data_IF_480946565184
#
_entry.id   IF_480946565184
#
_cell.length_a   1.000
_cell.length_b   1.000
_cell.length_c   1.000
_cell.angle_alpha   90.00
_cell.angle_beta   90.00
_cell.angle_gamma   90.00
#
_symmetry.space_group_name_H-M   'P 1'
#
loop_
_entity.id
_entity.type
_entity.pdbx_description
1 polymer ?
#
# COMPACT_ATOMS: atom_id res chain seq x y z
N UNK A 1 -36.57 -16.25 17.07
CA UNK A 1 -35.34 -15.17 16.26
C UNK A 1 -34.40 -14.61 17.36
N UNK A 2 -33.43 -14.27 17.66
CA UNK A 2 -32.71 -13.34 18.94
C UNK A 2 -32.85 -12.29 18.04
N UNK A 3 -33.03 -11.03 17.90
CA UNK A 3 -32.55 -9.77 17.69
C UNK A 3 -31.07 -9.43 17.62
N UNK A 4 -30.72 -8.92 16.53
CA UNK A 4 -29.63 -8.33 16.36
C UNK A 4 -29.26 -7.46 17.54
N UNK A 5 -27.96 -7.05 17.78
CA UNK A 5 -27.61 -5.95 18.59
C UNK A 5 -27.47 -4.82 17.90
N UNK A 6 -27.27 -3.33 18.12
CA UNK A 6 -27.36 -2.38 17.44
C UNK A 6 -26.34 -2.27 17.24
N UNK A 7 -25.45 -2.68 17.42
CA UNK A 7 -23.94 -2.85 16.60
C UNK A 7 -23.42 -3.53 15.35
N UNK A 8 -24.31 -4.87 15.10
CA UNK A 8 -24.71 -5.80 13.79
C UNK A 8 -25.47 -4.66 13.04
N UNK A 9 -26.84 -4.42 12.97
CA UNK A 9 -27.30 -3.07 12.27
C UNK A 9 -26.70 -1.81 11.81
N UNK A 10 -25.86 -1.32 12.90
CA UNK A 10 -25.25 0.11 12.14
C UNK A 10 -24.03 -0.55 11.28
N UNK A 11 -23.25 -2.07 11.16
CA UNK A 11 -22.20 -2.31 10.53
C UNK A 11 -22.94 -2.96 9.23
N UNK A 12 -24.28 -3.37 9.29
CA UNK A 12 -25.23 -4.05 8.10
C UNK A 12 -25.26 -2.49 7.27
N UNK A 13 -25.74 -1.08 7.87
CA UNK A 13 -25.88 -0.02 7.51
C UNK A 13 -24.27 0.37 6.64
N UNK A 14 -23.18 0.17 7.13
CA UNK A 14 -22.19 0.54 6.77
C UNK A 14 -21.40 -0.22 5.41
N UNK A 15 -21.60 -1.59 5.81
CA UNK A 15 -21.64 -2.74 4.44
C UNK A 15 -21.68 -2.25 3.18
N UNK A 16 -23.55 -1.36 3.48
CA UNK A 16 -24.19 -1.82 2.40
C UNK A 16 -23.85 -0.16 1.60
N UNK A 17 -22.81 0.92 2.25
CA UNK A 17 -22.75 2.15 2.22
C UNK A 17 -21.70 1.56 0.99
N UNK A 18 -20.51 0.89 1.54
CA UNK A 18 -19.44 0.24 1.36
C UNK A 18 -19.98 -0.12 0.00
N UNK A 19 -20.20 -1.11 -0.11
CA UNK A 19 -21.10 -1.42 -1.25
C UNK A 19 -21.43 -1.09 -2.71
N UNK A 20 -22.52 0.20 -2.19
CA UNK A 20 -22.90 1.20 -3.21
C UNK A 20 -21.99 2.02 -3.44
N UNK A 21 -20.96 2.12 -2.88
CA UNK A 21 -19.99 3.67 -3.02
C UNK A 21 -18.34 3.26 -3.70
N UNK A 22 -18.30 2.12 -2.99
CA UNK A 22 -16.76 1.39 -3.19
C UNK A 22 -16.86 -0.01 -4.12
N UNK A 23 -17.84 -1.02 -3.76
CA UNK A 23 -17.43 -2.59 -4.44
C UNK A 23 -18.11 -2.51 -5.66
N UNK A 24 -18.99 -1.26 -5.93
CA UNK A 24 -19.84 -1.28 -7.40
C UNK A 24 -18.60 -1.17 -8.24
N UNK A 25 -17.91 -0.76 -8.00
CA UNK A 25 -16.73 -0.65 -9.33
C UNK A 25 -15.24 -1.19 -9.08
N UNK A 26 -15.42 -2.41 -8.30
CA UNK A 26 -14.55 -3.30 -8.45
C UNK A 26 -14.42 -4.38 -9.68
N UNK A 27 -13.62 -4.24 -10.69
CA UNK A 27 -13.03 -5.55 -11.31
C UNK A 27 -13.40 -6.89 -10.60
N UNK A 28 -14.06 -7.24 -11.58
CA UNK A 28 -14.50 -9.10 -10.99
C UNK A 28 -13.46 -10.26 -11.19
N UNK A 29 -12.85 -9.61 -12.07
CA UNK A 29 -11.42 -9.96 -12.07
C UNK A 29 -10.13 -10.36 -11.79
N UNK A 30 -9.70 -9.04 -11.69
CA UNK A 30 -8.10 -8.73 -10.72
C UNK A 30 -8.39 -8.19 -9.16
N UNK A 31 -9.95 -8.08 -9.28
CA UNK A 31 -10.46 -7.03 -7.78
C UNK A 31 -9.78 -5.65 -7.61
N UNK A 32 -9.43 -4.71 -8.75
CA UNK A 32 -8.76 -3.62 -8.72
C UNK A 32 -9.91 -2.85 -8.72
N UNK A 33 -9.89 -1.35 -8.12
CA UNK A 33 -10.78 -0.53 -8.35
C UNK A 33 -9.88 0.83 -9.46
N UNK A 34 -10.79 1.12 -10.49
CA UNK A 34 -10.66 1.97 -11.48
C UNK A 34 -10.98 3.00 -10.84
N UNK A 35 -10.33 4.46 -11.34
CA UNK A 35 -10.50 5.48 -11.21
C UNK A 35 -11.32 5.79 -12.59
N UNK A 36 -13.00 6.06 -12.37
CA UNK A 36 -13.96 6.30 -13.42
C UNK A 36 -13.72 7.92 -13.73
N UNK A 37 -13.70 8.57 -13.37
CA UNK A 37 -13.87 10.49 -14.10
C UNK A 37 -12.92 10.81 -15.05
N UNK A 38 -11.42 10.36 -15.21
CA UNK A 38 -10.20 10.78 -16.23
C UNK A 38 -10.07 9.78 -16.69
N UNK A 39 -9.82 8.25 -15.99
CA UNK A 39 -8.70 7.73 -16.78
C UNK A 39 -9.79 6.24 -16.27
N UNK A 40 -10.39 5.81 -17.41
CA UNK A 40 -11.00 4.28 -17.41
C UNK A 40 -9.79 3.66 -17.30
N UNK A 41 -10.28 2.27 -16.85
CA UNK A 41 -8.76 1.61 -16.67
C UNK A 41 -7.47 1.30 -15.50
N UNK A 42 -7.43 2.78 -15.41
CA UNK A 42 -6.22 3.17 -14.56
C UNK A 42 -6.32 2.72 -13.11
N UNK A 43 -5.70 1.81 -12.23
CA UNK A 43 -5.82 1.19 -10.84
C UNK A 43 -4.57 1.97 -10.42
N UNK A 44 -4.83 3.30 -9.54
CA UNK A 44 -3.42 4.17 -8.76
C UNK A 44 -3.52 2.77 -7.40
N UNK A 45 -2.12 2.08 -6.97
CA UNK A 45 -2.03 1.91 -5.78
C UNK A 45 -2.32 1.91 -4.27
N UNK A 46 -2.34 3.43 -4.39
CA UNK A 46 -2.87 4.04 -3.23
C UNK A 46 -4.26 4.19 -2.80
N UNK A 47 -4.87 4.20 -3.95
CA UNK A 47 -6.55 4.51 -4.29
C UNK A 47 -6.81 3.21 -4.02
N UNK A 48 -6.36 1.99 -4.40
CA UNK A 48 -6.83 0.47 -3.84
C UNK A 48 -6.19 -0.03 -2.81
N UNK A 49 -5.29 0.70 -1.89
CA UNK A 49 -5.18 0.15 -0.77
C UNK A 49 -5.84 0.99 0.17
N UNK A 50 -6.29 2.37 -0.18
CA UNK A 50 -6.98 3.03 0.80
C UNK A 50 -8.52 2.23 0.98
N UNK A 51 -8.69 1.79 -0.65
CA UNK A 51 -10.51 0.64 -0.58
C UNK A 51 -10.00 -0.40 0.51
N UNK A 52 -8.69 -0.87 0.44
CA UNK A 52 -8.24 -2.07 0.87
C UNK A 52 -8.75 -1.47 2.67
N UNK A 53 -8.34 -0.43 3.10
CA UNK A 53 -8.15 -0.24 4.91
C UNK A 53 -9.72 -0.11 4.94
N UNK A 54 -10.61 0.54 4.07
CA UNK A 54 -12.22 0.69 4.52
C UNK A 54 -12.44 -1.11 4.96
N UNK A 55 -12.25 -2.44 3.69
CA UNK A 55 -12.62 -3.22 3.73
C UNK A 55 -12.64 -3.95 4.95
N UNK A 56 -10.83 -3.74 5.14
CA UNK A 56 -10.09 -4.20 6.29
C UNK A 56 -10.68 -4.03 7.78
N UNK A 57 -10.81 -2.97 7.32
CA UNK A 57 -11.40 -2.40 8.71
C UNK A 57 -13.20 -2.74 9.32
N UNK A 58 -13.88 -2.35 8.38
CA UNK A 58 -15.10 -3.71 8.03
C UNK A 58 -15.09 -5.06 8.66
N UNK A 59 -14.05 -5.78 7.88
CA UNK A 59 -13.81 -7.00 8.22
C UNK A 59 -13.66 -7.62 10.01
N UNK A 60 -12.76 -6.51 10.17
CA UNK A 60 -12.13 -6.15 12.02
C UNK A 60 -13.42 -6.12 12.61
N UNK A 61 -14.14 -5.50 12.29
CA UNK A 61 -15.39 -4.38 13.07
C UNK A 61 -16.10 -6.19 13.06
N UNK A 62 -16.48 -7.24 12.14
CA UNK A 62 -17.52 -7.71 11.79
C UNK A 62 -17.06 -9.06 12.63
N UNK A 63 -15.30 -9.50 12.65
CA UNK A 63 -14.85 -10.40 13.68
C UNK A 63 -15.16 -10.19 14.86
N UNK A 64 -14.58 -8.79 15.27
CA UNK A 64 -15.52 -8.53 16.87
C UNK A 64 -16.38 -8.91 17.40
N UNK A 65 -17.24 -8.53 16.26
CA UNK A 65 -18.93 -8.08 17.04
C UNK A 65 -19.47 -9.40 16.03
N UNK A 66 -19.19 -10.06 15.81
CA UNK A 66 -20.02 -11.37 15.03
C UNK A 66 -20.56 -12.31 16.10
N UNK A 67 -22.58 -12.14 16.05
CA UNK A 67 -23.26 -12.86 16.69
C UNK A 67 -23.69 -13.83 16.10
N UNK A 68 -23.76 -13.67 14.56
CA UNK A 68 -23.93 -15.55 14.21
C UNK A 68 -23.26 -15.36 12.87
N UNK A 69 -23.44 -16.75 12.18
CA UNK A 69 -22.70 -17.23 11.33
C UNK A 69 -22.57 -16.50 10.18
N UNK A 70 -24.05 -15.90 9.83
CA UNK A 70 -24.19 -14.73 8.17
C UNK A 70 -22.73 -13.66 8.63
N UNK A 71 -22.96 -13.07 9.91
CA UNK A 71 -21.70 -12.20 10.45
C UNK A 71 -20.41 -12.77 10.05
N UNK A 72 -20.44 -13.69 10.66
CA UNK A 72 -18.60 -14.26 10.34
C UNK A 72 -18.66 -14.89 8.75
N UNK A 73 -19.62 -14.99 7.67
CA UNK A 73 -19.83 -15.21 6.55
C UNK A 73 -19.55 -14.14 5.67
N UNK A 74 -20.12 -12.82 6.06
CA UNK A 74 -19.52 -11.42 5.89
C UNK A 74 -18.38 -11.30 5.85
N UNK A 75 -17.78 -11.22 7.24
CA UNK A 75 -16.42 -11.28 7.63
C UNK A 75 -15.46 -11.70 6.85
N UNK A 76 -15.70 -12.93 6.43
CA UNK A 76 -14.43 -13.70 5.70
C UNK A 76 -14.41 -13.76 4.48
N UNK A 77 -15.74 -12.78 3.97
CA UNK A 77 -15.86 -12.54 2.27
C UNK A 77 -15.58 -11.03 1.77
N UNK A 78 -15.50 -10.28 3.10
CA UNK A 78 -14.58 -9.00 2.84
C UNK A 78 -12.73 -9.28 3.02
N UNK A 79 -12.73 -10.72 3.90
CA UNK A 79 -11.25 -10.86 4.12
C UNK A 79 -10.51 -11.68 3.09
N UNK A 80 -11.56 -12.01 2.25
CA UNK A 80 -10.88 -12.85 0.96
C UNK A 80 -11.25 -11.72 -0.31
N UNK A 81 -11.57 -10.74 -0.20
CA UNK A 81 -12.05 -9.45 -0.72
C UNK A 81 -10.48 -8.60 -0.94
N UNK A 82 -10.04 -8.00 0.83
CA UNK A 82 -8.86 -8.38 0.72
C UNK A 82 -7.74 -8.41 0.51
N UNK A 83 -7.55 -9.92 0.40
CA UNK A 83 -6.26 -10.78 0.01
C UNK A 83 -6.59 -10.48 -1.20
N UNK A 84 -7.39 -10.63 -1.76
CA UNK A 84 -7.26 -10.99 -3.26
C UNK A 84 -7.00 -9.34 -3.95
N UNK A 85 -6.84 -8.66 -3.37
CA UNK A 85 -7.05 -6.80 -3.87
C UNK A 85 -5.21 -6.59 -3.46
N UNK A 86 -4.76 -7.31 -2.20
CA UNK A 86 -3.22 -7.10 -2.03
C UNK A 86 -2.69 -8.38 -2.92
N UNK A 87 -3.39 -9.28 -3.12
CA UNK A 87 -2.62 -10.05 -4.07
C UNK A 87 -2.35 -9.66 -5.56
N UNK A 88 -3.22 -8.36 -6.08
CA UNK A 88 -3.05 -8.11 -7.42
C UNK A 88 -2.79 -6.97 -7.68
N UNK A 89 -2.44 -6.16 -6.52
CA UNK A 89 -1.24 -5.06 -6.27
C UNK A 89 0.08 -6.08 -6.67
N UNK A 90 0.13 -6.97 -5.61
CA UNK A 90 1.44 -7.49 -5.55
C UNK A 90 1.85 -7.98 -7.25
N UNK A 91 0.76 -8.84 -7.72
CA UNK A 91 1.12 -9.23 -9.52
C UNK A 91 1.39 -8.12 -10.11
N UNK A 92 0.67 -7.10 -10.21
CA UNK A 92 1.57 -5.47 -10.38
C UNK A 92 2.56 -5.48 -10.22
N UNK A 93 3.13 -4.93 -9.41
CA UNK A 93 4.76 -5.03 -8.71
C UNK A 93 5.31 -5.79 -9.28
N UNK A 94 5.16 -7.57 -8.64
CA UNK A 94 5.85 -8.66 -9.14
C UNK A 94 6.23 -8.49 -10.95
N UNK A 95 5.42 -7.98 -11.61
CA UNK A 95 5.84 -7.48 -13.35
C UNK A 95 6.92 -6.62 -13.96
N UNK A 96 7.51 -5.91 -12.71
CA UNK A 96 8.09 -4.99 -12.29
C UNK A 96 9.34 -5.21 -12.00
N UNK A 97 10.03 -6.54 -11.59
CA UNK A 97 10.72 -7.10 -10.67
C UNK A 97 12.10 -6.54 -11.13
N UNK A 98 12.25 -6.51 -12.82
CA UNK A 98 13.18 -6.30 -13.42
C UNK A 98 13.46 -4.66 -12.82
N UNK A 99 12.61 -3.71 -13.03
CA UNK A 99 12.81 -2.20 -12.68
C UNK A 99 13.53 -2.29 -10.91
N UNK A 100 12.98 -3.40 -10.45
CA UNK A 100 13.34 -2.43 -9.06
C UNK A 100 14.52 -3.26 -8.78
N UNK A 101 15.28 -4.04 -9.43
CA UNK A 101 16.38 -4.55 -9.45
C UNK A 101 17.83 -4.12 -9.77
N UNK A 102 17.28 -3.12 -11.66
CA UNK A 102 17.80 -1.90 -11.92
C UNK A 102 17.51 -0.81 -11.09
N UNK A 103 16.87 -0.59 -10.24
CA UNK A 103 16.71 0.53 -9.44
C UNK A 103 17.55 0.15 -8.14
N UNK A 104 17.79 -0.60 -7.40
CA UNK A 104 18.74 -0.82 -6.43
C UNK A 104 20.10 -0.61 -6.61
N UNK A 105 20.55 -0.20 -8.37
CA UNK A 105 22.08 -0.19 -8.46
C UNK A 105 22.03 1.24 -8.73
N UNK A 106 21.17 1.61 -9.57
CA UNK A 106 21.36 2.98 -10.34
C UNK A 106 20.45 3.97 -9.78
N UNK A 107 19.30 3.67 -8.64
CA UNK A 107 18.60 4.88 -8.39
C UNK A 107 17.86 5.97 -8.65
N UNK A 108 17.57 5.31 -10.70
CA UNK A 108 17.36 6.52 -11.51
C UNK A 108 16.17 6.05 -11.41
N UNK A 109 14.74 7.89 -11.98
CA UNK A 109 13.92 8.32 -11.74
C UNK A 109 12.92 7.14 -12.68
N UNK A 110 13.76 6.70 -13.95
CA UNK A 110 13.19 5.76 -14.89
C UNK A 110 12.89 4.12 -14.83
N UNK A 111 13.90 4.28 -13.78
CA UNK A 111 13.74 2.52 -13.21
C UNK A 111 12.81 2.13 -11.86
N UNK A 112 12.41 3.22 -11.58
CA UNK A 112 11.35 3.17 -10.51
C UNK A 112 10.00 2.83 -10.64
N UNK A 113 9.36 2.02 -9.97
CA UNK A 113 7.69 1.43 -9.81
C UNK A 113 7.10 2.43 -10.22
N UNK A 114 6.01 1.79 -10.98
CA UNK A 114 4.72 2.89 -11.55
C UNK A 114 4.18 2.71 -10.26
N UNK A 115 3.30 4.03 -10.23
CA UNK A 115 2.01 3.97 -9.29
C UNK A 115 0.48 3.96 -9.69
N UNK A 116 0.87 3.69 -10.86
CA UNK A 116 -0.52 3.20 -11.40
C UNK A 116 -0.46 1.86 -12.88
N UNK A 117 -1.78 1.18 -12.71
CA UNK A 117 -1.73 0.01 -13.58
C UNK A 117 -2.88 -0.33 -14.63
N UNK A 118 -3.26 -0.85 -15.06
CA UNK A 118 -4.28 -1.44 -16.10
C UNK A 118 -5.34 -2.12 -14.86
N UNK A 119 -6.67 -1.83 -14.67
CA UNK A 119 -7.10 -2.72 -13.94
C UNK A 119 -7.72 -4.01 -14.31
N UNK A 120 -7.69 -3.97 -15.72
CA UNK A 120 -7.98 -5.19 -16.49
C UNK A 120 -6.74 -6.44 -16.80
N UNK A 121 -5.70 -5.52 -17.30
CA UNK A 121 -4.07 -6.93 -17.42
C UNK A 121 -3.38 -6.55 -16.30
N UNK A 122 -3.41 -5.62 -15.92
CA UNK A 122 -2.09 -5.76 -14.40
C UNK A 122 -0.93 -5.00 -14.95
N UNK A 123 -0.72 -4.44 -16.29
CA UNK A 123 0.21 -3.94 -16.87
C UNK A 123 0.32 -2.64 -16.72
N UNK A 124 1.43 -2.07 -17.20
CA UNK A 124 1.76 -0.89 -17.32
C UNK A 124 0.70 -0.10 -18.06
N UNK A 125 0.18 1.33 -17.68
CA UNK A 125 -0.44 1.86 -18.61
C UNK A 125 0.40 3.46 -19.24
N UNK A 126 1.23 3.62 -18.67
CA UNK A 126 2.05 4.59 -19.10
C UNK A 126 3.51 4.65 -19.44
N UNK A 127 4.28 4.84 -20.50
CA UNK A 127 5.83 4.32 -20.08
C UNK A 127 6.31 5.46 -19.17
N UNK A 128 7.63 4.54 -18.84
CA UNK A 128 8.67 5.28 -17.97
C UNK A 128 8.92 7.02 -17.82
N UNK A 129 8.82 7.66 -18.96
CA UNK A 129 8.88 8.74 -18.93
C UNK A 129 8.39 9.66 -18.94
N UNK A 130 6.26 9.33 -19.15
CA UNK A 130 5.27 10.08 -19.34
C UNK A 130 4.55 10.28 -17.67
N UNK A 131 4.74 10.16 -16.49
CA UNK A 131 4.36 9.97 -15.54
C UNK A 131 5.70 9.87 -14.57
N UNK A 132 5.00 10.82 -13.34
CA UNK A 132 5.44 10.56 -12.35
C UNK A 132 5.44 9.54 -11.49
N UNK A 133 6.60 8.20 -11.51
CA UNK A 133 6.12 7.21 -11.45
C UNK A 133 6.73 7.01 -10.05
N UNK A 134 8.18 7.83 -9.53
CA UNK A 134 8.28 6.86 -8.35
C UNK A 134 7.88 8.08 -6.84
N UNK A 135 7.36 7.28 -6.72
CA UNK A 135 6.04 7.72 -5.33
C UNK A 135 6.39 6.18 -4.22
N UNK A 136 7.29 6.41 -3.03
CA UNK A 136 8.14 5.80 -2.54
C UNK A 136 7.07 5.68 -1.87
N UNK A 137 5.81 6.52 -1.31
CA UNK A 137 4.83 6.66 -0.47
C UNK A 137 3.97 5.41 -0.42
N UNK A 138 3.34 5.40 -1.44
CA UNK A 138 2.72 4.46 -2.40
C UNK A 138 3.36 2.81 -1.98
N UNK A 139 4.19 2.60 -2.23
CA UNK A 139 4.88 1.68 -2.22
C UNK A 139 5.13 1.16 -0.43
N UNK A 140 5.72 2.07 0.43
CA UNK A 140 5.49 1.86 1.67
C UNK A 140 4.49 1.90 2.62
N UNK A 141 2.87 2.60 1.86
CA UNK A 141 1.62 2.30 2.23
C UNK A 141 1.21 0.75 2.11
N UNK A 142 1.91 0.29 0.76
CA UNK A 142 1.24 -1.05 0.81
C UNK A 142 2.20 -2.38 1.45
N UNK A 143 3.47 -1.88 1.81
CA UNK A 143 4.29 -2.78 2.75
C UNK A 143 3.72 -2.65 3.57
N UNK A 144 3.54 -1.36 4.48
CA UNK A 144 2.88 -1.12 5.89
C UNK A 144 1.14 -1.92 6.24
N UNK A 145 0.63 -1.53 4.96
CA UNK A 145 -0.81 -2.83 4.82
C UNK A 145 -0.93 -4.00 4.87
N UNK A 146 0.39 -4.38 4.37
CA UNK A 146 0.64 -6.08 4.22
C UNK A 146 1.19 -6.17 5.32
N UNK A 147 1.77 -5.75 6.17
CA UNK A 147 2.14 -6.54 7.66
C UNK A 147 0.84 -6.39 8.65
N UNK A 148 0.12 -4.98 8.74
CA UNK A 148 -1.04 -4.92 9.40
C UNK A 148 -1.87 -5.88 9.05
N UNK A 149 -2.29 -6.53 7.74
CA UNK A 149 -3.25 -7.80 7.34
C UNK A 149 -2.72 -8.70 7.68
N UNK A 150 -1.58 -9.32 7.47
CA UNK A 150 -1.02 -10.07 8.01
C UNK A 150 -0.83 -10.51 9.14
N UNK A 151 -0.30 -9.15 10.34
CA UNK A 151 -0.78 -9.21 11.75
C UNK A 151 -1.97 -9.42 12.28
N UNK A 152 -3.24 -9.13 11.44
CA UNK A 152 -4.73 -9.23 11.60
C UNK A 152 -5.60 -10.98 11.70
N UNK A 153 -3.89 -11.65 11.24
CA UNK A 153 -4.35 -13.17 10.84
C UNK A 153 -5.12 -13.74 9.47
N UNK A 154 -5.19 -12.09 8.74
CA UNK A 154 -5.25 -12.81 6.86
C UNK A 154 -4.07 -13.01 6.44
N UNK A 155 -3.46 -14.10 6.03
CA UNK A 155 -2.92 -14.69 5.14
C UNK A 155 -2.60 -14.33 3.18
N UNK A 156 -2.15 -12.70 3.03
CA UNK A 156 -1.69 -12.39 1.68
C UNK A 156 -0.85 -13.00 0.90
N UNK A 157 -0.04 -13.28 1.47
CA UNK A 157 1.43 -13.95 0.70
C UNK A 157 1.40 -15.79 0.60
N UNK A 158 1.48 -15.75 -0.33
CA UNK A 158 1.20 -17.64 -0.97
C UNK A 158 2.41 -18.38 -1.00
N UNK A 159 3.51 -18.01 -1.80
CA UNK A 159 4.54 -18.80 -2.02
C UNK A 159 5.90 -17.98 -1.76
N UNK A 160 7.03 -18.40 -2.30
CA UNK A 160 8.27 -18.01 -1.49
C UNK A 160 8.61 -17.05 -2.33
N UNK A 161 8.20 -16.77 -3.81
CA UNK A 161 8.57 -15.83 -4.77
C UNK A 161 8.54 -14.11 -4.75
N UNK A 162 7.34 -14.35 -4.28
CA UNK A 162 6.40 -13.41 -3.23
C UNK A 162 7.03 -12.84 -2.37
N UNK A 163 7.31 -13.67 -1.55
CA UNK A 163 8.47 -13.14 0.00
C UNK A 163 9.55 -12.65 -0.59
N UNK A 164 9.93 -13.61 -1.69
CA UNK A 164 11.40 -12.82 -1.84
C UNK A 164 11.05 -11.22 -2.60
N UNK A 165 10.39 -11.18 -3.48
CA UNK A 165 9.59 -10.00 -4.01
C UNK A 165 9.22 -8.95 -2.56
N UNK A 166 8.85 -9.09 -1.78
CA UNK A 166 8.51 -8.43 -0.70
C UNK A 166 9.92 -7.82 -0.05
N UNK A 167 10.68 -8.77 0.13
CA UNK A 167 11.95 -8.56 0.70
C UNK A 167 12.85 -7.17 -0.43
N UNK A 168 12.80 -7.56 -1.51
CA UNK A 168 13.41 -6.69 -2.70
C UNK A 168 12.55 -5.26 -2.40
N UNK A 169 11.37 -5.49 -2.44
CA UNK A 169 10.06 -3.74 -2.21
C UNK A 169 11.12 -3.15 -0.95
N UNK A 170 11.67 -4.33 0.35
CA UNK A 170 12.26 -3.82 1.33
C UNK A 170 13.63 -2.89 0.88
N UNK A 171 14.35 -3.33 0.13
CA UNK A 171 15.33 -3.17 -0.24
C UNK A 171 15.21 -2.07 -0.95
N UNK A 172 14.32 -1.51 -1.96
CA UNK A 172 13.76 -0.91 -2.98
C UNK A 172 13.70 0.30 -2.02
N UNK A 173 12.79 0.52 -0.89
CA UNK A 173 12.29 1.45 -0.12
C UNK A 173 13.19 2.25 0.62
N UNK A 174 14.06 1.20 0.91
CA UNK A 174 15.80 1.08 2.35
C UNK A 174 16.54 2.09 1.07
N UNK A 175 16.72 2.43 0.01
CA UNK A 175 17.92 2.96 -0.78
C UNK A 175 16.92 4.10 -1.11
N UNK A 176 15.63 3.89 -1.19
CA UNK A 176 14.77 5.29 -2.34
C UNK A 176 15.08 6.66 -1.41
N UNK A 177 14.59 6.53 0.20
CA UNK A 177 14.38 7.53 1.03
C UNK A 177 16.12 8.21 1.42
N UNK A 178 17.32 7.55 1.09
CA UNK A 178 18.44 8.00 0.89
C UNK A 178 19.11 8.88 -0.47
N UNK A 179 18.02 8.52 -1.54
CA UNK A 179 18.32 9.77 -3.03
C UNK A 179 18.04 11.16 -2.46
N UNK A 180 19.14 12.07 -2.57
CA UNK A 180 18.57 13.16 -1.97
C UNK A 180 17.72 14.28 -3.34
N UNK A 181 17.11 13.49 -4.14
CA UNK A 181 15.87 13.33 -5.04
C UNK A 181 15.30 13.03 -5.08
N UNK A 182 13.66 13.55 -5.82
CA UNK A 182 12.70 12.16 -6.48
C UNK A 182 11.46 11.44 -6.01
N UNK A 183 11.06 11.98 -5.10
CA UNK A 183 9.60 11.91 -4.99
C UNK A 183 8.46 13.07 -5.47
N UNK A 184 7.46 12.66 -6.18
CA UNK A 184 6.58 13.66 -6.53
C UNK A 184 5.63 14.10 -4.84
N UNK A 185 5.62 13.17 -4.18
CA UNK A 185 4.83 12.97 -2.81
C UNK A 185 3.07 12.74 -3.27
N UNK A 186 2.77 12.46 -1.86
CA UNK A 186 1.13 12.15 -2.10
C UNK A 186 0.26 12.97 -3.10
N UNK A 187 0.61 13.95 -3.77
CA UNK A 187 -0.01 14.79 -4.80
C UNK A 187 0.48 14.62 -5.87
N UNK A 188 1.32 13.77 -6.21
CA UNK A 188 1.98 13.64 -7.85
C UNK A 188 2.79 14.67 -8.42
N UNK A 189 2.97 16.03 -7.14
CA UNK A 189 3.73 17.27 -7.58
C UNK A 189 5.23 17.21 -7.30
N UNK A 190 5.63 16.81 -6.85
CA UNK A 190 7.00 17.16 -6.06
C UNK A 190 6.70 18.48 -4.86
N UNK A 191 7.56 19.17 -5.86
CA UNK A 191 7.62 20.65 -4.97
C UNK A 191 5.89 21.48 -5.83
N UNK A 192 5.71 23.08 -4.30
CA UNK A 192 4.72 23.73 -4.27
C UNK A 192 4.38 24.44 -5.82
N UNK A 193 5.62 24.29 -6.42
CA UNK A 193 5.18 25.18 -7.73
C UNK A 193 4.68 24.59 -8.68
N UNK A 194 5.16 23.06 -8.73
CA UNK A 194 4.32 22.40 -9.97
C UNK A 194 5.01 22.26 -10.94
N UNK A 195 6.46 22.57 -11.23
CA UNK A 195 7.77 22.35 -11.80
C UNK A 195 8.41 21.28 -12.61
N UNK A 196 7.64 20.34 -11.05
CA UNK A 196 8.10 18.58 -11.62
C UNK A 196 9.68 18.63 -10.94
N UNK A 197 10.02 19.75 -10.13
CA UNK A 197 10.89 19.70 -9.15
C UNK A 197 10.70 18.71 -7.81
N UNK A 198 11.69 17.89 -7.72
CA UNK A 198 11.43 16.72 -6.83
C UNK A 198 12.20 16.92 -5.52
N UNK A 199 10.94 16.78 -4.78
CA UNK A 199 11.38 17.27 -3.05
C UNK A 199 11.29 15.82 -2.14
N UNK A 200 12.21 16.24 -1.12
CA UNK A 200 11.96 14.95 0.32
C UNK A 200 10.64 15.50 0.73
N UNK A 201 9.06 14.69 1.05
CA UNK A 201 8.49 15.17 1.75
C UNK A 201 8.52 14.37 3.04
N UNK A 202 8.27 14.42 4.26
CA UNK A 202 8.21 14.13 5.57
C UNK A 202 7.20 13.27 5.08
N UNK A 203 6.36 13.39 4.92
CA UNK A 203 5.09 12.70 4.77
C UNK A 203 5.60 11.10 4.15
N UNK A 204 6.36 11.41 2.89
CA UNK A 204 6.87 9.52 2.29
C UNK A 204 7.79 9.42 2.79
N UNK A 205 8.46 10.11 4.00
CA UNK A 205 9.84 9.30 5.03
C UNK A 205 8.82 8.89 6.09
N UNK A 206 8.55 9.65 6.80
CA UNK A 206 7.13 8.90 7.72
C UNK A 206 6.44 7.73 7.61
N UNK A 207 5.84 7.34 7.03
CA UNK A 207 5.61 6.52 5.99
C UNK A 207 6.72 5.22 5.37
N UNK A 208 7.93 5.68 4.93
CA UNK A 208 8.83 4.04 4.33
C UNK A 208 9.03 4.18 6.12
N UNK A 209 9.16 4.93 6.93
CA UNK A 209 9.25 4.62 8.69
C UNK A 209 9.02 3.35 8.98
N UNK A 210 7.26 3.56 9.04
CA UNK A 210 6.18 3.13 9.43
C UNK A 210 6.23 1.33 9.06
N UNK A 211 6.59 1.82 7.32
CA UNK A 211 6.60 0.31 6.82
C UNK A 211 7.58 -0.26 7.32
N UNK A 212 8.96 0.15 7.36
CA UNK A 212 10.17 -0.72 7.68
C UNK A 212 9.84 -1.55 9.15
N UNK A 213 9.44 -0.63 10.24
CA UNK A 213 8.88 -0.74 11.37
C UNK A 213 7.93 -2.08 11.35
N UNK A 214 6.77 -2.00 10.57
CA UNK A 214 5.74 -3.08 10.89
C UNK A 214 6.49 -4.21 9.69
N UNK A 215 6.96 -4.22 8.74
CA UNK A 215 7.99 -5.43 8.24
C UNK A 215 8.63 -5.98 9.39
N UNK A 216 9.36 -5.10 9.95
CA UNK A 216 10.47 -5.85 11.06
C UNK A 216 9.84 -7.12 12.14
N UNK A 217 8.27 -5.71 12.73
CA UNK A 217 7.81 -6.65 14.01
C UNK A 217 6.49 -7.80 13.45
N UNK A 218 6.60 -7.84 11.71
CA UNK A 218 5.98 -8.58 11.91
C UNK A 218 6.62 -10.05 11.35
N UNK A 219 7.85 -9.93 10.71
CA UNK A 219 8.91 -10.81 10.94
C UNK A 219 8.49 -11.93 9.51
N UNK A 220 7.36 -12.90 10.07
CA UNK A 220 7.06 -13.77 8.89
C UNK A 220 5.73 -13.76 8.07
N UNK A 221 5.85 -13.73 7.13
CA UNK A 221 5.00 -13.00 6.30
C UNK A 221 3.53 -14.56 6.30
N UNK A 222 4.30 -15.95 6.42
CA UNK A 222 3.20 -17.10 6.17
C UNK A 222 2.95 -17.29 7.50
N UNK A 223 3.13 -16.36 9.25
CA UNK A 223 2.91 -17.03 10.19
C UNK A 223 2.96 -18.47 10.72
N UNK A 224 3.49 -19.19 10.10
CA UNK A 224 3.96 -20.28 10.17
C UNK A 224 5.38 -21.00 10.92
N UNK A 225 6.50 -19.79 11.56
CA UNK A 225 7.49 -20.17 11.86
C UNK A 225 8.57 -20.03 11.20
N UNK A 226 8.46 -20.41 9.61
CA UNK A 226 9.95 -20.61 8.86
C UNK A 226 9.97 -19.41 8.89
N UNK A 227 11.89 -20.09 8.53
CA UNK A 227 12.80 -18.51 8.37
C UNK A 227 12.54 -18.42 6.66
N UNK A 228 11.35 -19.38 6.30
CA UNK A 228 12.02 -18.94 4.54
C UNK A 228 11.10 -17.93 4.07
N UNK A 229 9.75 -17.50 4.96
CA UNK A 229 9.15 -16.38 5.10
C UNK A 229 9.34 -15.02 6.18
N UNK A 230 11.06 -15.53 6.52
CA UNK A 230 11.23 -14.41 7.10
C UNK A 230 11.48 -13.05 6.19
N UNK A 231 11.13 -11.90 6.68
CA UNK A 231 12.01 -10.46 5.99
C UNK A 231 12.77 -9.78 7.24
N UNK A 232 13.74 -9.29 6.32
CA UNK A 232 14.68 -8.66 7.08
C UNK A 232 15.10 -7.35 6.79
N UNK A 233 14.69 -6.21 7.73
CA UNK A 233 14.63 -4.99 7.68
C UNK A 233 15.92 -4.78 8.45
N UNK A 234 16.95 -3.82 7.97
CA UNK A 234 17.98 -3.06 8.91
C UNK A 234 17.62 -2.07 9.53
N UNK A 235 18.20 -2.15 10.81
CA UNK A 235 17.45 -1.46 12.11
C UNK A 235 18.21 -0.09 11.81
N UNK A 236 18.94 0.12 11.26
CA UNK A 236 20.34 1.76 11.24
C UNK A 236 19.17 2.13 10.13
N UNK A 237 18.30 1.78 9.01
CA UNK A 237 17.48 2.55 8.27
C UNK A 237 16.37 3.24 8.93
N UNK A 238 15.92 2.04 9.97
CA UNK A 238 14.57 2.78 10.62
C UNK A 238 15.16 4.39 11.69
N UNK A 239 16.44 4.18 12.24
CA UNK A 239 17.08 5.12 13.04
C UNK A 239 17.19 6.22 11.99
N UNK A 240 17.97 6.44 11.02
CA UNK A 240 17.96 7.37 10.02
C UNK A 240 17.16 7.77 9.52
N UNK A 241 16.07 7.14 9.01
CA UNK A 241 14.56 7.84 8.98
C UNK A 241 13.73 8.54 9.62
N UNK A 242 13.95 8.34 11.28
CA UNK A 242 13.96 8.54 12.19
C UNK A 242 14.77 10.39 12.36
N UNK A 243 16.25 9.96 12.87
CA UNK A 243 16.58 11.55 12.50
C UNK A 243 16.09 12.35 11.21
N UNK A 244 16.07 12.12 10.08
CA UNK A 244 15.83 12.97 8.59
C UNK A 244 14.32 13.47 9.27
N UNK A 245 13.53 12.56 9.68
CA UNK A 245 11.97 12.76 10.13
C UNK A 245 12.50 14.50 10.74
N UNK A 246 12.67 13.77 12.35
CA UNK A 246 12.69 14.89 13.27
C UNK A 246 13.83 15.97 12.99
N UNK A 247 14.31 16.09 11.94
CA UNK A 247 14.89 17.05 11.55
C UNK A 247 14.28 18.34 10.48
N UNK A 248 12.98 17.99 9.51
CA UNK A 248 12.42 18.12 8.56
C UNK A 248 11.07 18.88 9.39
N UNK A 249 10.22 17.93 10.38
CA UNK A 249 9.23 18.42 11.15
C UNK A 249 9.74 19.94 11.89
N UNK A 250 8.76 20.78 11.72
CA UNK A 250 7.39 20.77 11.72
C UNK A 250 7.11 20.94 10.14
N UNK A 251 8.17 20.57 8.97
CA UNK A 251 7.67 21.22 7.91
C UNK A 251 7.56 19.68 7.00
N UNK A 252 6.55 20.09 5.55
CA UNK A 252 6.49 18.80 4.91
C UNK A 252 7.51 18.51 3.89
N UNK A 253 8.23 20.11 3.02
CA UNK A 253 8.98 19.98 2.59
C UNK A 253 9.71 21.03 2.29
N UNK A 254 11.00 21.17 1.83
CA UNK A 254 11.64 22.35 1.89
C UNK A 254 10.87 23.56 1.10
N UNK A 255 9.92 23.24 0.14
CA UNK A 255 8.94 24.42 -0.36
C UNK A 255 7.74 24.70 0.17
N UNK A 256 7.30 23.81 1.45
CA UNK A 256 5.70 23.66 1.64
C UNK A 256 6.39 23.68 3.35
N UNK A 257 6.85 25.04 3.03
CA UNK A 257 6.50 25.73 4.76
C UNK A 257 5.36 26.44 4.82
N UNK A 258 4.43 25.52 5.89
CA UNK A 258 3.29 26.41 5.97
C UNK A 258 3.56 28.05 6.78
N UNK A 259 2.57 29.05 5.82
CA UNK A 259 2.78 30.93 6.37
C UNK A 259 2.32 30.58 7.58
N UNK A 260 3.09 30.69 8.61
CA UNK A 260 2.44 30.89 10.15
C UNK A 260 1.00 31.96 9.64
#
# INVERSE_FOLDING_TARGET
>A
MRSRTGSGVRLDRILFMVDQTICKYQNAITGLFANQKDFPDHAWVRDNVYVIHSLWALYRAYMKCAEFDEDLTKANELGLTCVKMMQSILECMMRQADKVEVFKKFQRPVDSLHAKYSVSTKNQVCGDTEWGHLQIDATSLFLLTLAQITASGLQVVRNIDEVAFIQNLVYYIETGYRTPFQDFGIWERGDKTNQGIRELNASSIGMVKAALQAMNDVGDLFGDGSRRSAIHVLPDEIEQCSAVLSSMLPRESFSKVGLP
#
